data_IF_272658921202
#
_entry.id   IF_272658921202
#
_cell.length_a   1.000
_cell.length_b   1.000
_cell.length_c   1.000
_cell.angle_alpha   90.00
_cell.angle_beta   90.00
_cell.angle_gamma   90.00
#
_symmetry.space_group_name_H-M   'P 1'
#
loop_
_entity.id
_entity.type
_entity.pdbx_description
1 polymer ?
#
# COMPACT_ATOMS: atom_id res chain seq x y z
N UNK A 1 -2.15 5.47 39.27
CA UNK A 1 -2.84 6.24 38.71
C UNK A 1 -3.19 5.38 37.00
N UNK A 2 -4.54 5.41 36.64
CA UNK A 2 -5.06 4.71 35.10
C UNK A 2 -4.40 5.62 34.32
N UNK A 3 -3.68 5.13 33.45
CA UNK A 3 -3.56 6.14 32.33
C UNK A 3 -4.70 5.84 31.14
N UNK A 4 -5.63 6.80 31.52
CA UNK A 4 -6.68 6.50 30.42
C UNK A 4 -6.29 5.97 28.77
N UNK A 5 -6.52 5.04 28.64
CA UNK A 5 -6.19 4.27 27.22
C UNK A 5 -7.05 5.55 26.53
N UNK A 6 -6.59 5.71 25.44
CA UNK A 6 -6.58 6.71 24.23
C UNK A 6 -6.66 6.04 23.76
N UNK A 7 -8.47 6.40 23.19
CA UNK A 7 -9.57 5.39 22.60
C UNK A 7 -8.69 4.55 21.35
N UNK A 8 -8.65 3.33 21.02
CA UNK A 8 -7.82 2.27 20.61
C UNK A 8 -8.83 2.93 19.48
N UNK A 9 -8.02 3.19 18.11
CA UNK A 9 -8.79 3.06 16.65
C UNK A 9 -8.79 1.34 16.16
N UNK A 10 -9.99 1.36 15.71
CA UNK A 10 -9.98 -0.26 15.43
C UNK A 10 -9.66 -0.38 13.67
N UNK A 11 -9.01 -0.85 13.01
CA UNK A 11 -9.04 -0.88 11.67
C UNK A 11 -9.38 -2.28 11.27
N UNK A 12 -10.85 -2.70 10.28
CA UNK A 12 -12.01 -3.65 9.76
C UNK A 12 -11.22 -3.67 8.70
N UNK A 13 -11.05 -4.91 8.16
CA UNK A 13 -11.16 -5.66 6.76
C UNK A 13 -11.89 -6.46 6.75
N UNK A 14 -13.07 -6.02 5.78
CA UNK A 14 -13.90 -6.95 5.15
C UNK A 14 -13.32 -7.64 3.68
N UNK A 15 -12.93 -9.35 4.07
CA UNK A 15 -12.81 -9.91 3.17
C UNK A 15 -14.18 -10.23 2.41
N UNK A 16 -14.55 -9.74 2.06
CA UNK A 16 -16.18 -9.63 1.12
C UNK A 16 -16.41 -11.02 0.30
N UNK A 17 -15.67 -11.46 -0.57
CA UNK A 17 -15.48 -13.06 -1.01
C UNK A 17 -14.21 -13.46 -1.10
N UNK A 18 -14.16 -14.79 -1.85
CA UNK A 18 -12.58 -15.77 -2.20
C UNK A 18 -12.82 -15.29 -3.57
N UNK A 19 -14.03 -15.37 -4.47
CA UNK A 19 -13.73 -15.68 -5.51
C UNK A 19 -13.14 -14.10 -6.53
N UNK A 20 -13.04 -14.23 -7.36
CA UNK A 20 -11.82 -13.43 -8.47
C UNK A 20 -11.93 -13.67 -9.73
N UNK A 21 -12.09 -12.83 -10.47
CA UNK A 21 -11.91 -13.14 -11.64
C UNK A 21 -10.47 -13.14 -12.63
N UNK A 22 -9.61 -12.79 -11.83
CA UNK A 22 -8.10 -12.99 -11.85
C UNK A 22 -7.62 -14.18 -11.30
N UNK A 23 -6.17 -14.85 -11.80
CA UNK A 23 -5.56 -15.90 -10.98
C UNK A 23 -3.98 -14.79 -11.22
N UNK A 24 -3.44 -13.96 -10.37
CA UNK A 24 -2.15 -13.46 -10.02
C UNK A 24 -1.35 -14.91 -9.27
N UNK A 25 -0.45 -14.73 -9.92
CA UNK A 25 0.12 -16.04 -9.54
C UNK A 25 0.99 -15.41 -7.77
N UNK A 26 1.20 -14.67 -7.40
CA UNK A 26 1.54 -14.06 -6.93
C UNK A 26 0.26 -13.65 -5.30
N UNK A 27 -0.64 -14.38 -5.83
CA UNK A 27 -1.94 -14.28 -4.55
C UNK A 27 -1.79 -14.87 -3.84
N UNK A 28 -1.94 -14.32 -2.58
CA UNK A 28 -1.67 -14.89 -1.11
C UNK A 28 -3.32 -15.18 -0.76
N UNK A 29 -4.35 -14.82 -1.20
CA UNK A 29 -5.22 -14.80 -0.83
C UNK A 29 -6.30 -16.03 -1.30
N UNK A 30 -5.04 -17.30 -1.25
CA UNK A 30 -5.91 -18.59 -1.65
C UNK A 30 -5.95 -18.98 -2.42
N UNK A 31 -7.34 -19.86 -2.42
CA UNK A 31 -7.66 -20.34 -3.77
C UNK A 31 -9.07 -19.81 -3.84
N UNK A 32 -9.72 -19.76 -4.84
CA UNK A 32 -10.36 -19.17 -5.52
C UNK A 32 -11.76 -19.72 -5.62
N UNK A 33 -12.36 -19.39 -4.60
CA UNK A 33 -13.91 -20.78 -4.42
C UNK A 33 -14.64 -19.23 -4.48
N UNK A 34 -15.98 -19.51 -4.91
CA UNK A 34 -17.14 -18.82 -4.80
C UNK A 34 -17.95 -18.93 -3.28
N UNK A 35 -17.11 -18.25 -2.60
CA UNK A 35 -17.55 -18.14 -0.66
C UNK A 35 -17.46 -16.76 -0.81
N UNK A 36 -18.86 -16.14 -0.53
CA UNK A 36 -19.07 -14.91 0.03
C UNK A 36 -19.60 -14.37 1.29
N UNK A 37 -19.35 -13.68 2.12
CA UNK A 37 -19.66 -12.77 3.53
C UNK A 37 -20.99 -12.95 3.42
N UNK A 38 -21.80 -13.43 3.75
CA UNK A 38 -23.30 -12.99 3.91
C UNK A 38 -23.57 -11.33 4.21
N UNK A 39 -24.54 -11.30 4.54
CA UNK A 39 -25.32 -9.42 5.02
C UNK A 39 -25.11 -9.45 6.27
N UNK A 40 -25.09 -10.31 7.04
CA UNK A 40 -25.01 -10.53 8.29
C UNK A 40 -23.87 -10.42 9.10
N UNK A 41 -22.86 -11.02 8.49
CA UNK A 41 -21.22 -11.30 8.54
C UNK A 41 -20.70 -9.89 8.79
N UNK A 42 -21.40 -9.49 7.54
CA UNK A 42 -20.52 -8.54 7.66
C UNK A 42 -21.53 -6.62 7.87
N UNK A 43 -22.63 -7.25 8.37
CA UNK A 43 -23.02 -5.68 9.27
C UNK A 43 -22.52 -5.89 10.71
N UNK A 44 -22.24 -7.27 11.53
CA UNK A 44 -21.02 -7.50 12.68
C UNK A 44 -19.70 -6.82 12.49
N UNK A 45 -19.19 -7.08 11.27
CA UNK A 45 -17.80 -6.48 10.97
C UNK A 45 -17.34 -5.04 10.34
N UNK A 46 -18.63 -4.81 10.10
CA UNK A 46 -18.63 -2.81 10.38
C UNK A 46 -19.19 -2.98 11.99
N UNK A 47 -20.30 -3.19 12.29
CA UNK A 47 -20.04 -2.63 14.15
C UNK A 47 -18.67 -3.31 14.45
N UNK A 48 -17.86 -3.79 14.91
CA UNK A 48 -16.35 -4.05 15.17
C UNK A 48 -16.11 -3.28 15.46
N UNK A 49 -15.47 -2.31 14.00
CA UNK A 49 -15.39 -1.09 14.00
C UNK A 49 -15.42 0.16 14.99
N UNK A 50 -16.95 -0.08 15.59
CA UNK A 50 -16.99 1.32 15.83
C UNK A 50 -17.42 0.72 17.61
N UNK A 51 -16.61 -0.45 18.08
CA UNK A 51 -16.50 -0.88 19.48
C UNK A 51 -16.09 0.05 20.13
N UNK A 52 -16.56 0.55 21.51
CA UNK A 52 -16.09 1.61 22.09
C UNK A 52 -15.88 2.75 21.75
N UNK A 53 -16.94 3.49 20.93
CA UNK A 53 -17.00 4.41 20.28
C UNK A 53 -15.55 5.10 20.36
N UNK A 54 -14.58 4.65 19.10
CA UNK A 54 -13.29 5.23 18.72
C UNK A 54 -13.25 6.75 18.21
N UNK A 55 -12.69 7.31 18.64
CA UNK A 55 -12.60 8.50 17.50
C UNK A 55 -12.18 8.58 16.26
N UNK A 56 -11.70 7.59 15.32
CA UNK A 56 -11.67 7.22 13.97
C UNK A 56 -11.80 6.00 14.27
N UNK A 57 -12.33 5.73 12.89
CA UNK A 57 -12.71 3.89 12.90
C UNK A 57 -12.33 3.94 10.81
N UNK A 58 -11.58 3.05 10.94
CA UNK A 58 -10.73 2.45 9.31
C UNK A 58 -11.46 1.13 9.12
N UNK A 59 -12.69 0.74 7.68
CA UNK A 59 -13.18 0.14 6.91
C UNK A 59 -12.30 -0.21 5.70
N UNK A 60 -11.79 -1.01 5.36
CA UNK A 60 -10.99 -1.59 4.21
C UNK A 60 -11.43 -2.71 3.42
N UNK A 61 -12.25 -2.47 2.00
CA UNK A 61 -12.98 -3.83 1.54
C UNK A 61 -12.01 -4.65 0.61
N UNK A 62 -11.74 -5.69 0.96
CA UNK A 62 -10.74 -6.57 0.34
C UNK A 62 -11.39 -8.35 -0.41
N UNK A 63 -10.15 -9.13 -0.30
CA UNK A 63 -10.86 -9.96 -0.81
C UNK A 63 -10.16 -10.70 -2.04
N UNK A 64 -10.85 -11.69 -2.43
CA UNK A 64 -10.68 -12.36 -4.59
C UNK A 64 -9.99 -10.85 -5.31
N UNK A 65 -11.84 -10.50 -5.48
CA UNK A 65 -12.21 -9.19 -6.25
C UNK A 65 -13.54 -8.51 -5.33
N UNK A 66 -13.45 -7.08 -4.43
CA UNK A 66 -14.73 -7.14 -3.94
C UNK A 66 -15.41 -6.67 -4.67
N UNK A 67 -15.79 -6.09 -5.91
CA UNK A 67 -16.37 -5.71 -7.03
C UNK A 67 -17.35 -6.67 -7.52
N UNK A 68 -16.88 -8.01 -7.46
CA UNK A 68 -17.81 -9.33 -7.32
C UNK A 68 -18.95 -9.38 -6.49
N UNK A 69 -18.43 -8.83 -5.29
CA UNK A 69 -19.49 -8.97 -4.24
C UNK A 69 -19.90 -7.12 -3.88
N UNK A 70 -20.20 -6.01 -4.91
CA UNK A 70 -20.35 -4.72 -4.90
C UNK A 70 -21.54 -4.64 -4.17
N UNK A 71 -22.78 -5.03 -4.24
CA UNK A 71 -24.07 -4.70 -4.01
C UNK A 71 -23.79 -4.92 -1.66
N UNK A 72 -22.76 -6.14 -1.57
CA UNK A 72 -22.61 -6.39 -0.17
C UNK A 72 -21.50 -4.98 0.06
N UNK A 73 -20.55 -4.80 -0.58
CA UNK A 73 -19.36 -3.12 -0.33
C UNK A 73 -20.34 -2.09 -0.38
N UNK A 74 -21.46 -1.97 -1.25
CA UNK A 74 -22.29 -1.03 -1.23
C UNK A 74 -23.11 -0.53 0.34
N UNK A 75 -24.00 -1.97 0.24
CA UNK A 75 -24.69 -1.79 1.94
C UNK A 75 -23.63 -1.71 2.90
N UNK A 76 -22.23 -2.20 3.28
CA UNK A 76 -21.47 -1.82 4.52
C UNK A 76 -21.21 -0.53 4.16
N UNK A 77 -20.77 -0.11 2.90
CA UNK A 77 -20.27 1.33 3.36
C UNK A 77 -21.16 2.48 4.01
N UNK A 78 -22.68 2.15 2.96
CA UNK A 78 -23.52 3.26 3.62
C UNK A 78 -23.77 2.95 5.11
N UNK A 79 -23.80 1.74 5.45
CA UNK A 79 -24.04 1.54 7.09
C UNK A 79 -23.35 1.68 7.95
N UNK A 80 -21.36 1.59 7.12
CA UNK A 80 -20.48 2.54 8.51
C UNK A 80 -20.57 3.72 8.23
N UNK A 81 -21.07 4.63 7.33
CA UNK A 81 -21.16 5.93 7.23
C UNK A 81 -22.11 6.50 7.80
N UNK A 82 -23.72 5.90 7.89
CA UNK A 82 -24.29 6.15 8.91
C UNK A 82 -24.20 6.30 10.64
N UNK A 83 -23.69 5.43 10.72
CA UNK A 83 -22.70 4.77 12.29
C UNK A 83 -22.27 5.91 12.65
N UNK A 84 -21.13 6.03 11.81
CA UNK A 84 -19.76 7.12 11.81
C UNK A 84 -20.64 8.63 12.28
N UNK A 85 -21.82 8.62 11.39
CA UNK A 85 -22.18 10.17 11.16
C UNK A 85 -22.95 10.35 12.61
N UNK A 86 -24.21 9.03 12.91
CA UNK A 86 -24.72 8.88 14.24
C UNK A 86 -23.71 9.35 15.47
N UNK A 87 -22.71 8.99 15.46
CA UNK A 87 -21.55 9.02 16.89
C UNK A 87 -20.82 9.97 16.64
N UNK A 88 -20.71 10.88 15.89
CA UNK A 88 -19.86 11.67 15.46
C UNK A 88 -17.75 11.24 15.35
N UNK A 89 -17.87 9.86 14.56
CA UNK A 89 -16.43 9.39 14.51
C UNK A 89 -16.13 9.63 13.06
N UNK A 90 -15.11 9.97 13.26
CA UNK A 90 -14.01 10.25 11.86
C UNK A 90 -14.00 8.40 11.35
N UNK A 91 -14.51 8.73 10.29
CA UNK A 91 -14.78 6.79 9.09
C UNK A 91 -13.73 7.41 7.83
N UNK A 92 -12.48 6.43 7.93
CA UNK A 92 -11.84 6.27 6.46
C UNK A 92 -12.20 5.09 6.32
N UNK A 93 -13.03 4.79 4.39
CA UNK A 93 -13.53 3.36 4.02
C UNK A 93 -12.31 3.13 2.88
N UNK A 94 -11.70 2.39 2.59
CA UNK A 94 -11.07 1.75 1.44
C UNK A 94 -11.03 0.56 0.57
N UNK A 95 -11.31 0.92 -0.56
CA UNK A 95 -11.47 -1.14 -1.19
C UNK A 95 -10.02 -0.86 -2.03
N UNK A 96 -9.37 -2.20 -1.99
CA UNK A 96 -8.54 -2.99 -2.79
C UNK A 96 -9.51 -3.65 -4.28
N UNK A 97 -8.76 -2.99 -4.95
CA UNK A 97 -9.80 -4.26 -6.42
C UNK A 97 -8.74 -4.10 -7.43
N UNK A 98 -8.87 -4.86 -8.34
CA UNK A 98 -7.91 -5.05 -9.52
C UNK A 98 -8.49 -4.29 -11.01
N UNK A 99 -9.64 -3.64 -11.13
CA UNK A 99 -10.23 -2.50 -11.38
C UNK A 99 -10.44 -2.95 -12.93
N UNK A 100 -10.99 -4.38 -13.05
CA UNK A 100 -11.63 -4.59 -14.17
C UNK A 100 -13.14 -4.62 -14.54
N UNK A 101 -13.38 -4.77 -13.43
CA UNK A 101 -15.18 -4.44 -12.99
C UNK A 101 -15.49 -2.86 -12.69
N UNK A 102 -14.47 -1.66 -12.74
CA UNK A 102 -14.69 -0.33 -12.20
C UNK A 102 -15.18 0.30 -13.46
N UNK A 103 -16.28 1.01 -13.78
CA UNK A 103 -16.58 1.50 -14.28
C UNK A 103 -17.40 2.90 -13.71
N UNK A 104 -17.98 3.86 -14.51
CA UNK A 104 -17.84 5.27 -14.04
C UNK A 104 -19.25 5.30 -13.12
N UNK A 105 -20.33 4.15 -13.40
CA UNK A 105 -21.48 4.48 -12.25
C UNK A 105 -20.76 3.74 -10.83
N UNK A 106 -20.02 2.96 -11.09
CA UNK A 106 -19.29 2.19 -9.70
C UNK A 106 -18.25 3.61 -9.05
N UNK A 107 -17.50 4.00 -9.75
CA UNK A 107 -16.99 5.02 -9.69
C UNK A 107 -17.69 6.01 -8.49
N UNK A 108 -18.74 6.65 -9.31
CA UNK A 108 -19.64 7.87 -9.09
C UNK A 108 -20.12 7.63 -7.57
N UNK A 109 -20.65 6.08 -7.69
CA UNK A 109 -20.92 5.73 -6.32
C UNK A 109 -19.78 5.35 -5.12
N UNK A 110 -18.77 5.02 -5.02
CA UNK A 110 -17.55 5.05 -4.32
C UNK A 110 -17.23 6.33 -3.45
N UNK A 111 -17.67 7.09 -4.81
CA UNK A 111 -16.68 8.75 -4.27
C UNK A 111 -18.17 9.03 -3.75
N UNK A 112 -19.36 9.21 -3.97
CA UNK A 112 -19.99 9.70 -3.33
C UNK A 112 -20.67 8.92 -1.49
N UNK A 113 -19.72 8.15 -1.45
CA UNK A 113 -19.30 7.75 -0.22
C UNK A 113 -18.11 7.77 0.43
N UNK A 114 -17.39 8.31 -0.06
CA UNK A 114 -15.91 8.67 0.31
C UNK A 114 -15.30 7.61 0.44
N UNK A 115 -14.76 6.47 -0.53
CA UNK A 115 -14.61 5.33 -0.54
C UNK A 115 -13.39 5.50 -1.17
N UNK A 116 -11.98 5.19 -0.79
CA UNK A 116 -10.73 5.33 -1.32
C UNK A 116 -10.73 4.40 -1.98
N UNK A 117 -10.26 3.93 -3.37
CA UNK A 117 -9.55 3.22 -4.46
C UNK A 117 -8.37 3.03 -4.34
N UNK A 118 -7.71 1.60 -3.59
CA UNK A 118 -6.33 1.53 -3.78
C UNK A 118 -6.28 0.26 -5.29
N UNK A 119 -6.04 0.80 -6.37
CA UNK A 119 -6.07 0.13 -8.04
C UNK A 119 -5.24 -1.22 -7.64
N UNK A 120 -5.13 -2.46 -8.14
CA UNK A 120 -4.05 -3.27 -8.14
C UNK A 120 -3.59 -3.49 -9.87
N UNK A 121 -2.32 -2.54 -10.03
CA UNK A 121 -1.57 -2.70 -11.48
C UNK A 121 -0.32 -2.81 -11.15
N UNK A 122 0.54 -3.75 -11.80
CA UNK A 122 2.09 -3.63 -11.98
C UNK A 122 2.60 -2.88 -13.12
N UNK A 123 1.81 -1.94 -13.73
CA UNK A 123 2.94 -0.79 -14.20
C UNK A 123 2.62 -1.30 -15.88
N UNK A 124 3.45 -1.45 -16.40
CA UNK A 124 3.33 -1.17 -17.95
C UNK A 124 2.87 -2.45 -18.17
N UNK A 125 2.62 -2.98 -19.56
CA UNK A 125 1.70 -4.39 -20.00
C UNK A 125 2.68 -5.92 -19.66
N UNK A 126 4.25 -5.49 -19.88
CA UNK A 126 4.93 -6.39 -19.71
C UNK A 126 5.23 -6.52 -18.14
N UNK A 127 4.93 -6.06 -17.27
CA UNK A 127 5.21 -5.93 -16.06
C UNK A 127 4.09 -6.29 -15.32
N UNK A 128 3.01 -5.86 -16.24
CA UNK A 128 1.40 -6.61 -15.55
C UNK A 128 1.34 -7.44 -15.96
N UNK A 129 1.71 -8.41 -17.32
CA UNK A 129 1.32 -10.13 -17.74
C UNK A 129 1.79 -10.67 -17.28
N UNK A 130 3.44 -10.16 -16.90
CA UNK A 130 4.07 -11.09 -16.03
C UNK A 130 3.44 -11.80 -14.73
N UNK A 131 2.20 -11.00 -14.32
CA UNK A 131 1.60 -12.18 -13.04
C UNK A 131 0.53 -11.95 -12.72
N UNK A 132 -0.17 -10.79 -13.50
CA UNK A 132 -1.92 -10.54 -13.34
C UNK A 132 -2.82 -11.27 -14.88
N UNK A 133 -2.80 -12.81 -15.12
CA UNK A 133 -3.52 -13.29 -16.20
C UNK A 133 -4.64 -13.25 -15.35
N UNK A 134 -6.14 -13.01 -16.45
CA UNK A 134 -7.52 -13.46 -16.63
C UNK A 134 -7.63 -14.96 -15.52
N UNK A 135 -8.57 -15.46 -14.84
CA UNK A 135 -8.88 -16.67 -14.46
C UNK A 135 -9.28 -17.40 -15.82
N UNK A 136 -9.76 -17.15 -16.67
CA UNK A 136 -9.74 -17.44 -18.12
C UNK A 136 -8.41 -17.74 -18.84
N UNK A 137 -7.40 -17.18 -18.55
CA UNK A 137 -6.28 -17.00 -19.15
C UNK A 137 -6.62 -15.56 -20.31
N UNK A 138 -5.37 -15.48 -20.56
CA UNK A 138 -5.06 -13.81 -21.27
C UNK A 138 -4.93 -12.92 -20.21
N UNK A 139 -4.40 -11.40 -21.00
CA UNK A 139 -4.02 -10.60 -20.39
C UNK A 139 -5.31 -9.62 -19.74
N UNK A 140 -5.07 -8.93 -18.69
CA UNK A 140 -6.18 -8.24 -17.91
C UNK A 140 -5.59 -6.77 -18.04
N UNK A 141 -4.60 -6.65 -18.65
CA UNK A 141 -4.21 -5.30 -18.63
C UNK A 141 -5.20 -3.96 -18.98
N UNK A 142 -5.63 -4.41 -20.48
CA UNK A 142 -6.45 -3.60 -20.84
C UNK A 142 -8.10 -3.21 -20.09
N UNK A 143 -8.36 -4.06 -19.54
CA UNK A 143 -9.37 -4.14 -18.63
C UNK A 143 -9.07 -3.23 -17.22
N UNK A 144 -7.97 -3.56 -16.82
CA UNK A 144 -7.66 -2.62 -15.63
C UNK A 144 -7.09 -1.34 -16.22
N UNK A 145 -6.70 -0.77 -17.07
CA UNK A 145 -6.01 0.29 -17.55
C UNK A 145 -7.65 1.32 -17.91
N UNK A 146 -8.68 0.25 -18.65
CA UNK A 146 -9.77 0.72 -18.31
C UNK A 146 -10.39 1.50 -17.24
N UNK A 147 -9.99 1.08 -16.41
CA UNK A 147 -10.51 1.14 -14.79
C UNK A 147 -9.76 2.26 -14.34
N UNK A 148 -8.27 2.22 -14.72
CA UNK A 148 -7.35 3.19 -14.34
C UNK A 148 -7.95 4.57 -14.77
N UNK A 149 -8.11 4.65 -16.02
CA UNK A 149 -8.39 5.85 -16.66
C UNK A 149 -9.56 6.46 -16.29
N UNK A 150 -11.27 5.83 -15.76
CA UNK A 150 -12.16 6.39 -15.21
C UNK A 150 -11.59 6.77 -13.96
N UNK A 151 -10.82 6.52 -12.68
CA UNK A 151 -10.54 7.01 -12.01
C UNK A 151 -9.36 7.91 -11.66
N UNK A 152 -8.84 8.48 -13.14
CA UNK A 152 -7.77 9.39 -13.68
C UNK A 152 -9.08 10.76 -13.93
N UNK A 153 -9.64 10.26 -15.03
CA UNK A 153 -11.05 11.43 -15.24
C UNK A 153 -11.95 11.62 -14.73
N UNK A 154 -11.77 11.12 -13.51
CA UNK A 154 -12.82 11.52 -12.49
C UNK A 154 -12.07 12.12 -11.36
N UNK A 155 -10.99 12.38 -11.94
CA UNK A 155 -10.14 13.16 -10.40
C UNK A 155 -10.40 12.73 -8.74
N UNK A 156 -10.63 11.25 -8.92
CA UNK A 156 -10.93 10.46 -7.52
C UNK A 156 -9.54 10.80 -6.98
N UNK A 157 -9.45 10.76 -5.67
CA UNK A 157 -8.65 9.94 -4.71
C UNK A 157 -8.02 8.34 -4.84
N UNK A 158 -7.14 7.88 -5.16
CA UNK A 158 -6.87 6.75 -5.40
C UNK A 158 -5.49 6.62 -5.23
N UNK A 159 -4.84 5.29 -5.13
CA UNK A 159 -3.50 4.89 -5.47
C UNK A 159 -3.37 3.77 -6.39
N UNK A 160 -2.27 3.22 -6.39
CA UNK A 160 -2.28 2.19 -7.17
C UNK A 160 -1.34 1.41 -6.01
N UNK A 161 -1.27 -0.08 -6.58
CA UNK A 161 -0.69 -1.38 -5.72
C UNK A 161 -0.04 -2.46 -6.97
N UNK A 162 1.18 -2.23 -6.95
CA UNK A 162 2.17 -3.13 -7.87
C UNK A 162 2.94 -3.68 -6.99
N UNK A 163 2.59 -5.37 -7.27
CA UNK A 163 3.92 -6.29 -6.59
C UNK A 163 4.80 -6.35 -7.04
N UNK A 164 5.73 -6.20 -7.05
CA UNK A 164 7.24 -6.97 -7.06
C UNK A 164 7.36 -8.12 -7.06
N UNK A 165 7.64 -8.71 -8.36
CA UNK A 165 8.01 -10.07 -7.88
C UNK A 165 9.40 -10.14 -9.02
N UNK A 166 9.96 -11.56 -8.89
CA UNK A 166 11.70 -11.43 -9.32
C UNK A 166 11.42 -11.25 -11.51
N UNK A 167 10.13 -11.36 -11.44
CA UNK A 167 10.07 -11.63 -12.93
C UNK A 167 10.01 -10.48 -13.22
N UNK A 168 9.29 -9.00 -12.40
CA UNK A 168 8.57 -7.53 -12.93
C UNK A 168 9.68 -6.58 -11.93
N UNK A 169 10.93 -6.93 -11.63
CA UNK A 169 11.58 -6.23 -10.50
C UNK A 169 12.41 -5.61 -11.13
N UNK A 170 12.99 -5.59 -12.51
CA UNK A 170 13.84 -4.58 -13.57
C UNK A 170 12.77 -3.85 -13.84
N UNK A 171 11.47 -3.98 -13.88
CA UNK A 171 10.42 -3.24 -14.75
C UNK A 171 10.67 -1.90 -13.27
N UNK A 172 10.47 -1.75 -12.79
CA UNK A 172 9.98 -0.88 -11.65
C UNK A 172 10.04 0.27 -11.66
N UNK A 173 11.29 0.51 -12.31
CA UNK A 173 11.61 2.54 -12.88
C UNK A 173 10.29 2.84 -14.18
N UNK A 174 10.45 1.32 -15.52
CA UNK A 174 9.32 2.16 -16.06
C UNK A 174 7.88 1.53 -15.52
N UNK A 175 7.26 1.35 -14.36
CA UNK A 175 6.69 1.06 -14.03
C UNK A 175 5.50 2.27 -13.52
N UNK A 176 7.48 3.19 -12.50
CA UNK A 176 6.61 4.10 -12.09
C UNK A 176 6.58 5.37 -13.20
N UNK A 177 7.26 5.54 -14.30
CA UNK A 177 7.60 6.09 -15.00
C UNK A 177 6.00 6.18 -15.85
N UNK A 178 5.14 5.01 -16.49
CA UNK A 178 4.21 4.53 -16.94
C UNK A 178 3.03 5.29 -16.35
N UNK A 179 2.97 4.85 -14.73
CA UNK A 179 1.84 5.40 -13.60
C UNK A 179 1.91 6.77 -13.76
N UNK A 180 2.61 7.05 -13.31
CA UNK A 180 2.87 8.69 -13.35
C UNK A 180 2.51 9.69 -14.57
N UNK A 181 3.06 8.90 -16.10
CA UNK A 181 2.56 9.40 -17.18
C UNK A 181 0.98 9.25 -17.21
N UNK A 182 0.82 8.31 -16.60
CA UNK A 182 -1.41 7.77 -16.87
C UNK A 182 -1.75 8.85 -15.80
N UNK A 183 -0.97 9.65 -15.48
CA UNK A 183 -1.74 10.71 -13.94
C UNK A 183 -1.90 9.95 -13.23
N UNK A 184 -1.42 8.97 -12.59
CA UNK A 184 -1.28 8.14 -11.30
C UNK A 184 -0.81 9.21 -10.31
N UNK A 185 -1.44 9.69 -9.59
CA UNK A 185 -0.78 10.55 -8.02
C UNK A 185 0.36 10.00 -7.06
N UNK A 186 0.06 8.77 -6.98
CA UNK A 186 0.58 7.59 -5.61
C UNK A 186 0.83 5.86 -5.87
N UNK A 187 1.65 5.35 -6.23
CA UNK A 187 2.15 4.73 -6.91
C UNK A 187 3.01 3.94 -5.28
N UNK A 188 2.20 2.82 -4.92
CA UNK A 188 2.94 1.36 -3.88
C UNK A 188 3.41 0.49 -4.70
N UNK A 189 4.32 0.07 -4.27
CA UNK A 189 5.36 -0.77 -4.71
C UNK A 189 5.38 -1.91 -3.42
N UNK A 190 4.93 -2.98 -3.56
CA UNK A 190 5.13 -4.29 -2.75
C UNK A 190 6.15 -5.06 -2.97
N UNK A 191 6.46 -5.40 -2.29
CA UNK A 191 7.75 -6.86 -2.62
C UNK A 191 6.30 -7.82 -2.16
N UNK A 192 6.86 -9.18 -3.11
CA UNK A 192 6.58 -10.12 -3.05
C UNK A 192 7.36 -11.65 -2.20
N UNK A 193 6.91 -11.05 -0.70
CA UNK A 193 8.40 -11.69 -0.02
C UNK A 193 8.22 -13.27 0.43
N UNK A 194 7.29 -13.74 -0.61
CA UNK A 194 7.11 -15.24 -0.62
C UNK A 194 7.75 -16.12 -1.75
N UNK A 195 8.43 -15.31 -2.56
CA UNK A 195 9.40 -15.16 -4.13
C UNK A 195 10.50 -15.01 -3.35
N UNK A 196 11.60 -15.93 -3.56
CA UNK A 196 13.45 -15.83 -3.77
C UNK A 196 13.56 -14.95 -4.74
N UNK A 197 14.10 -13.92 -4.56
CA UNK A 197 15.39 -13.29 -5.15
C UNK A 197 16.49 -13.86 -5.12
N UNK A 198 17.26 -14.17 -6.78
CA UNK A 198 18.47 -13.95 -7.07
C UNK A 198 19.31 -12.52 -6.66
N UNK A 199 20.64 -12.37 -6.79
CA UNK A 199 21.83 -11.05 -6.57
C UNK A 199 21.29 -10.53 -7.98
N UNK A 200 21.07 -10.95 -8.97
CA UNK A 200 21.12 -10.45 -10.31
C UNK A 200 19.40 -9.84 -10.17
N UNK A 201 18.50 -10.24 -9.51
CA UNK A 201 17.12 -9.87 -9.96
C UNK A 201 17.02 -8.78 -8.96
N UNK A 202 17.86 -8.96 -7.48
CA UNK A 202 17.71 -8.23 -6.40
C UNK A 202 18.14 -6.61 -7.23
N UNK A 203 20.14 -6.47 -7.73
CA UNK A 203 20.58 -5.96 -8.30
C UNK A 203 19.49 -4.87 -9.94
N UNK A 204 18.52 -5.92 -10.48
CA UNK A 204 17.96 -5.48 -11.20
C UNK A 204 16.59 -4.59 -10.79
N UNK A 205 16.32 -5.04 -9.64
CA UNK A 205 15.35 -4.14 -8.71
C UNK A 205 16.04 -2.60 -8.05
N UNK A 206 16.98 -2.87 -7.82
CA UNK A 206 18.21 -1.82 -6.98
C UNK A 206 17.95 -0.47 -8.29
N UNK A 207 18.35 -0.67 -9.80
CA UNK A 207 18.39 -0.31 -10.84
C UNK A 207 17.13 0.29 -10.97
N UNK A 208 16.08 -0.42 -10.96
CA UNK A 208 14.50 -0.12 -11.24
C UNK A 208 14.19 0.94 -10.04
N UNK A 209 14.69 1.09 -8.68
CA UNK A 209 14.34 2.06 -8.26
C UNK A 209 14.91 3.35 -7.66
N UNK A 210 15.97 3.32 -8.78
CA UNK A 210 16.58 4.39 -8.59
C UNK A 210 16.36 5.02 -9.81
N UNK A 211 15.86 4.40 -10.97
CA UNK A 211 15.17 5.14 -11.75
C UNK A 211 13.59 5.73 -11.26
N UNK A 212 13.34 4.97 -10.61
CA UNK A 212 11.45 5.44 -9.67
C UNK A 212 12.17 6.72 -9.07
N UNK A 213 12.89 6.92 -8.59
CA UNK A 213 13.32 8.07 -7.73
C UNK A 213 13.76 9.06 -8.44
N UNK A 214 14.44 9.15 -9.84
CA UNK A 214 14.82 10.01 -10.56
C UNK A 214 13.57 10.35 -11.80
N UNK A 215 12.54 9.95 -12.00
CA UNK A 215 11.18 9.82 -12.10
C UNK A 215 10.72 10.98 -11.34
N UNK A 216 10.73 10.37 -9.91
CA UNK A 216 9.92 11.24 -8.79
C UNK A 216 10.92 12.67 -8.55
N UNK A 217 11.58 12.59 -8.53
CA UNK A 217 12.47 14.36 -8.76
C UNK A 217 12.15 15.09 -9.67
N UNK A 218 12.02 14.44 -11.21
CA UNK A 218 12.07 15.31 -12.41
C UNK A 218 10.56 15.36 -12.59
N UNK A 219 9.19 15.16 -11.63
CA UNK A 219 7.73 15.29 -11.02
C UNK A 219 8.00 16.39 -10.39
N UNK A 220 8.40 16.49 -9.27
CA UNK A 220 9.01 17.29 -8.59
C UNK A 220 8.97 18.76 -9.07
N UNK A 221 10.22 18.63 -9.74
CA UNK A 221 10.80 19.51 -10.31
C UNK A 221 10.37 20.74 -11.89
N UNK A 222 9.33 19.68 -11.96
CA UNK A 222 8.14 19.78 -12.81
C UNK A 222 6.59 20.76 -12.26
N UNK A 223 7.12 20.72 -11.10
CA UNK A 223 5.99 21.26 -9.52
C UNK A 223 4.84 20.47 -9.39
N UNK A 224 5.18 19.16 -9.98
CA UNK A 224 4.22 18.16 -9.73
C UNK A 224 4.26 17.35 -8.37
N UNK A 225 3.40 17.06 -7.60
CA UNK A 225 3.43 16.13 -6.30
C UNK A 225 3.19 15.08 -6.75
N UNK A 226 3.71 13.72 -6.58
CA UNK A 226 3.69 12.76 -6.81
C UNK A 226 4.35 11.81 -6.09
N UNK A 227 3.83 10.53 -5.76
CA UNK A 227 4.67 9.51 -4.28
C UNK A 227 4.88 8.32 -4.83
N UNK A 228 5.58 8.04 -4.44
CA UNK A 228 6.35 6.41 -4.29
C UNK A 228 5.94 6.09 -2.64
N UNK A 229 4.96 5.36 -2.75
CA UNK A 229 4.95 4.92 -1.02
C UNK A 229 5.81 4.44 -0.31
N UNK A 230 7.18 3.95 -0.54
CA UNK A 230 8.29 3.24 0.11
C UNK A 230 9.42 4.62 0.15
N UNK A 231 9.35 5.33 -0.57
CA UNK A 231 10.17 6.59 -0.59
C UNK A 231 9.58 7.43 0.35
N UNK A 232 8.20 7.74 0.79
CA UNK A 232 8.07 8.82 1.21
C UNK A 232 7.64 8.64 2.59
N UNK A 233 7.39 7.24 3.44
CA UNK A 233 7.34 6.64 4.33
C UNK A 233 8.94 6.74 4.94
N UNK A 234 10.09 6.13 4.11
CA UNK A 234 11.30 6.44 4.86
C UNK A 234 11.46 8.01 4.97
N UNK A 235 11.02 9.01 3.91
CA UNK A 235 11.44 10.25 4.32
C UNK A 235 10.40 10.91 5.70
N UNK A 236 9.26 10.96 5.32
CA UNK A 236 8.56 11.24 6.54
C UNK A 236 9.12 10.28 8.29
N UNK A 237 9.50 9.10 8.34
CA UNK A 237 10.16 8.43 8.84
C UNK A 237 11.58 9.81 9.49
N UNK A 238 12.34 9.74 8.75
CA UNK A 238 13.25 10.77 8.80
C UNK A 238 13.13 12.19 9.61
N UNK A 239 12.12 12.28 8.54
CA UNK A 239 11.95 14.06 9.26
C UNK A 239 10.93 13.81 10.61
N UNK A 240 9.92 12.76 11.17
CA UNK A 240 9.82 12.37 12.40
C UNK A 240 10.88 12.22 13.27
N UNK A 241 12.02 12.16 13.13
CA UNK A 241 13.23 11.35 13.80
C UNK A 241 13.11 9.84 14.24
N UNK A 242 11.90 8.93 13.39
CA UNK A 242 11.99 7.32 13.71
C UNK A 242 10.25 7.43 13.50
N UNK A 243 10.36 6.17 13.44
CA UNK A 243 8.59 5.19 13.11
C UNK A 243 8.18 5.42 14.89
N UNK A 244 7.23 6.09 14.80
CA UNK A 244 6.29 6.02 16.50
C UNK A 244 5.47 4.64 16.50
N UNK A 245 5.36 4.24 17.65
CA UNK A 245 4.69 2.86 18.44
C UNK A 245 3.37 2.23 17.02
N UNK A 246 2.55 3.81 17.14
CA UNK A 246 1.65 4.24 15.65
C UNK A 246 1.80 3.32 14.63
N UNK A 247 2.80 3.76 14.07
CA UNK A 247 3.45 3.87 12.40
C UNK A 247 3.45 2.33 12.03
N UNK A 248 3.81 1.33 13.62
CA UNK A 248 4.16 -0.49 13.58
C UNK A 248 2.82 -0.82 13.31
N UNK A 249 3.20 -1.97 12.78
CA UNK A 249 2.04 -3.21 12.89
C UNK A 249 1.44 -3.66 13.67
N UNK A 250 0.49 -3.58 14.07
CA UNK A 250 -0.31 -4.15 15.48
C UNK A 250 -0.22 -5.38 15.27
N UNK A 251 -0.56 -6.24 14.18
CA UNK A 251 -1.11 -7.68 14.52
C UNK A 251 -1.91 -7.90 15.01
N UNK A 252 -3.16 -7.63 14.95
CA UNK A 252 -4.76 -7.57 15.36
C UNK A 252 -4.37 -7.18 16.67
N UNK A 253 -3.92 -6.35 17.16
CA UNK A 253 -4.73 -5.33 18.54
C UNK A 253 -5.03 -4.48 18.03
N UNK A 254 -4.99 -3.75 17.04
CA UNK A 254 -5.70 -2.43 16.66
C UNK A 254 -6.57 -2.72 14.90
N UNK A 255 -5.65 -3.94 14.48
CA UNK A 255 -6.12 -4.52 13.15
C UNK A 255 -6.85 -5.96 13.18
N UNK A 256 -8.25 -5.74 12.03
CA UNK A 256 -8.63 -7.51 12.57
C UNK A 256 -9.11 -7.41 10.83
N UNK A 257 -8.85 -8.74 10.43
CA UNK A 257 -9.49 -8.86 9.08
C UNK A 257 -10.22 -9.90 9.41
N UNK A 258 -11.73 -9.83 8.71
CA UNK A 258 -13.37 -10.50 8.86
C UNK A 258 -12.95 -11.35 7.86
N UNK A 259 -13.36 -12.73 7.70
CA UNK A 259 -13.18 -13.46 6.66
C UNK A 259 -14.47 -13.71 6.38
N UNK A 260 -14.87 -14.65 5.14
CA UNK A 260 -16.12 -14.41 4.41
C UNK A 260 -17.10 -15.54 5.51
N UNK A 261 -16.77 -16.31 6.15
CA UNK A 261 -16.86 -17.32 7.57
C UNK A 261 -17.49 -16.49 8.83
N UNK A 262 -16.67 -15.32 8.86
CA UNK A 262 -16.96 -14.55 10.15
C UNK A 262 -15.73 -14.45 11.24
N UNK A 263 -14.89 -15.72 10.64
CA UNK A 263 -13.52 -15.87 11.44
C UNK A 263 -12.59 -14.63 11.44
N UNK A 264 -11.92 -14.41 12.61
CA UNK A 264 -11.30 -12.88 12.41
C UNK A 264 -9.50 -13.48 12.11
N UNK A 265 -8.93 -12.62 11.30
CA UNK A 265 -7.49 -12.93 11.55
C UNK A 265 -6.63 -11.46 11.65
N UNK A 266 -5.42 -11.62 12.35
CA UNK A 266 -4.44 -10.25 12.21
C UNK A 266 -4.21 -9.57 11.38
N UNK A 267 -4.47 -9.96 10.25
CA UNK A 267 -3.99 -9.43 8.95
C UNK A 267 -5.01 -10.29 7.83
N UNK A 268 -5.26 -9.69 6.73
CA UNK A 268 -5.99 -10.34 5.76
C UNK A 268 -4.84 -11.10 4.64
N UNK A 269 -3.60 -10.95 4.68
CA UNK A 269 -2.40 -12.05 4.18
C UNK A 269 -2.77 -13.18 5.06
N UNK A 270 -3.01 -13.20 6.18
CA UNK A 270 -3.44 -14.62 6.89
C UNK A 270 -4.34 -15.60 6.33
N UNK A 271 -6.00 -14.82 6.20
CA UNK A 271 -7.34 -14.81 5.79
C UNK A 271 -6.63 -16.46 4.70
N UNK A 272 -6.08 -16.00 3.45
CA UNK A 272 -5.77 -17.22 2.87
C UNK A 272 -7.57 -17.81 1.99
N UNK A 273 -7.34 -18.95 2.03
CA UNK A 273 -8.80 -19.39 1.65
C UNK A 273 -9.96 -19.67 3.09
N UNK A 274 -9.60 -19.77 4.05
CA UNK A 274 -10.12 -18.93 5.55
C UNK A 274 -10.25 -20.52 5.76
N UNK A 275 -9.52 -21.46 5.52
CA UNK A 275 -9.66 -22.96 5.92
C UNK A 275 -8.38 -23.63 6.76
N UNK A 276 -7.27 -22.27 7.03
CA UNK A 276 -6.50 -22.84 7.95
C UNK A 276 -7.08 -21.73 9.39
N UNK A 277 -7.72 -22.63 10.32
CA UNK A 277 -7.98 -22.45 11.60
C UNK A 277 -6.66 -21.80 12.27
N UNK A 278 -5.39 -22.57 12.15
CA UNK A 278 -4.62 -22.23 12.81
C UNK A 278 -4.03 -20.57 13.13
N UNK A 279 -4.56 -19.79 11.96
CA UNK A 279 -4.12 -18.32 12.21
C UNK A 279 -5.75 -17.35 12.79
N UNK A 280 -6.82 -18.36 13.62
CA UNK A 280 -8.19 -17.48 13.66
C UNK A 280 -7.94 -17.00 14.95
N UNK A 281 -8.09 -16.14 14.93
CA UNK A 281 -8.15 -15.47 16.81
C UNK A 281 -9.44 -15.29 17.25
N UNK A 282 -10.65 -15.80 16.84
CA UNK A 282 -11.56 -15.74 17.21
C UNK A 282 -12.85 -15.46 16.19
N UNK A 283 -13.54 -15.42 16.41
CA UNK A 283 -15.62 -15.09 15.30
C UNK A 283 -15.81 -13.87 15.76
N UNK A 284 -16.47 -13.05 14.61
CA UNK A 284 -17.29 -11.83 14.86
C UNK A 284 -18.41 -11.60 15.95
N UNK A 285 -18.68 -13.09 16.25
CA UNK A 285 -20.04 -13.24 17.53
C UNK A 285 -18.90 -13.00 18.82
N UNK A 286 -18.03 -13.24 19.23
CA UNK A 286 -16.97 -13.25 20.16
C UNK A 286 -16.11 -12.17 20.69
N UNK A 287 -15.48 -11.46 19.33
CA UNK A 287 -13.99 -10.92 19.82
C UNK A 287 -13.91 -10.08 20.54
N UNK A 288 -12.59 -10.36 20.82
CA UNK A 288 -12.03 -9.43 22.24
C UNK A 288 -10.55 -8.65 21.30
N UNK A 289 -10.49 -7.18 21.85
CA UNK A 289 -8.79 -6.77 21.48
C UNK A 289 -7.59 -8.52 21.86
N UNK A 290 -6.32 -8.42 21.12
CA UNK A 290 -5.87 -9.19 21.62
C UNK A 290 -4.41 -8.03 22.55
N UNK A 291 -4.55 -9.22 23.86
CA UNK A 291 -3.70 -8.63 24.69
C UNK A 291 -2.19 -8.23 23.94
N UNK A 292 -1.80 -6.49 24.38
CA UNK A 292 -0.40 -6.10 23.72
C UNK A 292 1.06 -7.02 23.53
N UNK A 293 0.83 -7.83 24.87
CA UNK A 293 2.25 -8.66 25.16
C UNK A 293 2.05 -10.10 24.26
N UNK A 294 0.85 -10.22 23.64
CA UNK A 294 0.83 -11.45 22.84
C UNK A 294 1.08 -11.09 21.24
N UNK A 295 1.46 -10.38 21.48
CA UNK A 295 2.06 -9.64 19.74
C UNK A 295 3.83 -9.11 19.60
N UNK A 296 4.60 -10.31 18.66
CA UNK A 296 5.68 -10.15 18.63
C UNK A 296 6.21 -8.34 18.44
N UNK A 297 7.00 -7.62 19.27
CA UNK A 297 7.64 -6.21 19.01
C UNK A 297 8.48 -5.83 17.78
N UNK A 298 8.76 -6.77 17.04
CA UNK A 298 9.73 -6.48 15.71
C UNK A 298 10.42 -7.44 16.01
N UNK A 299 11.66 -7.50 14.82
CA UNK A 299 12.51 -8.59 14.92
C UNK A 299 13.03 -8.79 15.62
N UNK A 300 13.67 -10.14 16.12
CA UNK A 300 14.43 -10.91 17.04
C UNK A 300 15.81 -10.81 16.39
N UNK A 301 16.34 -10.37 15.22
CA UNK A 301 17.29 -10.93 14.71
C UNK A 301 18.30 -9.87 15.38
N UNK A 302 19.76 -10.80 15.88
CA UNK A 302 20.64 -10.09 16.29
C UNK A 302 21.46 -9.16 15.41
N UNK A 303 21.07 -8.85 14.28
CA UNK A 303 22.05 -7.82 13.38
C UNK A 303 20.90 -6.73 13.53
N UNK A 304 19.65 -7.09 13.95
CA UNK A 304 18.75 -5.44 14.10
C UNK A 304 19.43 -5.02 15.41
N UNK A 305 20.05 -5.26 16.12
CA UNK A 305 20.37 -4.71 17.31
C UNK A 305 21.11 -3.54 16.95
N UNK A 306 22.51 -3.30 16.40
CA UNK A 306 23.59 -2.51 15.71
C UNK A 306 22.91 -1.37 14.73
N UNK A 307 21.93 -2.05 14.06
CA UNK A 307 21.21 -1.78 12.85
C UNK A 307 21.11 -0.09 12.56
N UNK A 308 22.05 0.96 11.66
CA UNK A 308 21.70 1.91 11.96
C UNK A 308 20.37 2.19 11.03
N UNK A 309 19.51 1.46 9.83
CA UNK A 309 18.26 1.79 9.79
C UNK A 309 17.22 1.08 10.79
N UNK A 310 17.22 0.91 11.77
CA UNK A 310 16.37 0.03 13.05
C UNK A 310 15.40 1.20 13.24
N UNK A 311 15.96 2.55 13.66
CA UNK A 311 14.77 3.88 13.44
C UNK A 311 13.93 4.00 12.63
N UNK A 312 14.08 3.61 11.63
CA UNK A 312 13.02 4.01 10.84
C UNK A 312 12.54 2.72 9.23
N UNK A 313 13.39 1.47 10.04
CA UNK A 313 12.76 -0.11 9.34
C UNK A 313 11.50 -0.37 9.43
N UNK A 314 11.17 -0.68 7.77
CA UNK A 314 9.52 -1.70 8.38
C UNK A 314 9.61 -2.75 8.63
N UNK A 315 10.61 -3.43 9.08
CA UNK A 315 10.39 -4.62 9.37
C UNK A 315 9.74 -5.39 10.59
N UNK A 316 9.23 -4.42 11.32
CA UNK A 316 8.06 -4.43 12.38
C UNK A 316 6.31 -5.65 11.10
N UNK A 317 6.19 -5.76 10.15
CA UNK A 317 5.27 -6.13 9.27
C UNK A 317 5.75 -7.94 10.24
N UNK A 318 4.62 -8.36 10.96
CA UNK A 318 4.92 -9.29 10.98
C UNK A 318 4.38 -10.46 10.08
N UNK A 319 3.69 -9.97 9.34
CA UNK A 319 3.13 -11.09 7.99
C UNK A 319 4.26 -11.18 6.67
N UNK A 320 5.35 -10.52 6.80
CA UNK A 320 5.84 -10.14 5.53
C UNK A 320 7.00 -11.12 5.81
N UNK A 321 7.25 -10.88 7.58
CA UNK A 321 8.28 -11.77 7.94
C UNK A 321 7.82 -13.29 8.03
N UNK A 322 6.91 -13.74 8.14
CA UNK A 322 6.67 -14.96 8.33
C UNK A 322 6.63 -15.87 6.77
N UNK A 323 6.15 -14.65 5.66
CA UNK A 323 6.06 -15.13 3.97
C UNK A 323 7.49 -15.14 3.64
N UNK A 324 8.52 -14.77 4.20
CA UNK A 324 9.60 -14.96 3.95
C UNK A 324 10.30 -15.90 5.13
N UNK A 325 10.25 -15.96 5.89
CA UNK A 325 11.02 -16.74 7.04
C UNK A 325 10.35 -17.98 7.64
N UNK A 326 8.79 -17.77 7.66
CA UNK A 326 8.16 -19.02 8.24
C UNK A 326 7.39 -18.41 9.70
N UNK A 327 8.67 -17.21 10.19
CA UNK A 327 8.38 -17.05 11.69
C UNK A 327 8.02 -15.19 11.39
N UNK A 328 6.80 -14.84 12.85
CA UNK A 328 6.71 -13.30 12.49
C UNK A 328 7.57 -12.35 13.07
N UNK A 329 8.47 -13.01 13.69
CA UNK A 329 9.16 -12.17 14.67
C UNK A 329 10.53 -12.63 13.86
N UNK A 330 11.11 -13.03 12.66
CA UNK A 330 12.42 -12.99 12.08
C UNK A 330 12.43 -12.61 10.75
N UNK A 331 12.71 -11.15 10.69
CA UNK A 331 13.19 -10.30 9.38
C UNK A 331 14.12 -11.74 8.57
N UNK A 332 13.61 -11.18 6.89
CA UNK A 332 14.09 -12.18 6.24
C UNK A 332 15.23 -11.14 5.30
N UNK A 333 16.34 -12.10 4.29
CA UNK A 333 17.25 -11.07 3.73
C UNK A 333 16.89 -10.22 2.77
N UNK A 334 15.90 -10.72 2.09
CA UNK A 334 15.34 -9.78 1.04
C UNK A 334 14.86 -8.54 1.75
N UNK A 335 13.93 -8.64 2.71
CA UNK A 335 12.72 -7.51 3.46
C UNK A 335 14.19 -6.43 3.88
N UNK A 336 15.02 -7.07 4.91
CA UNK A 336 16.31 -6.64 5.05
C UNK A 336 17.50 -5.61 4.37
N UNK A 337 17.52 -6.00 3.12
CA UNK A 337 17.76 -5.46 1.36
C UNK A 337 17.51 -3.91 1.57
N UNK A 338 15.60 -4.68 0.94
CA UNK A 338 14.96 -3.82 0.24
C UNK A 338 15.02 -2.58 1.56
N UNK A 339 14.41 -2.61 2.72
CA UNK A 339 14.48 -1.76 3.68
C UNK A 339 15.90 -0.72 3.97
N UNK A 340 16.77 -1.21 3.86
CA UNK A 340 18.16 -0.36 3.35
C UNK A 340 18.15 -0.02 1.91
N UNK A 341 17.83 -0.46 0.64
CA UNK A 341 18.16 0.45 -0.44
C UNK A 341 17.07 1.43 -0.49
N UNK A 342 15.78 1.21 0.05
CA UNK A 342 15.03 2.00 -0.15
C UNK A 342 14.90 3.36 0.57
N UNK A 343 15.57 3.24 1.91
CA UNK A 343 16.14 4.23 3.04
C UNK A 343 17.25 5.24 2.26
N UNK A 344 18.19 4.53 1.55
CA UNK A 344 19.01 4.98 0.93
C UNK A 344 18.97 5.84 0.00
N UNK A 345 17.90 5.52 -1.14
CA UNK A 345 17.27 6.15 -2.24
C UNK A 345 16.66 7.33 -1.89
N UNK A 346 15.44 7.00 -0.92
CA UNK A 346 15.04 8.34 -0.39
C UNK A 346 15.85 9.53 0.29
N UNK A 347 16.72 8.89 0.81
CA UNK A 347 17.32 10.20 1.24
C UNK A 347 17.91 10.53 0.57
N UNK A 348 18.70 10.45 -0.88
CA UNK A 348 18.93 10.77 -2.44
C UNK A 348 18.03 11.49 -2.71
N UNK A 349 16.74 11.22 -2.82
CA UNK A 349 15.63 11.78 -3.49
C UNK A 349 15.57 13.30 -2.15
N UNK A 350 15.21 12.78 -1.19
CA UNK A 350 15.30 13.95 0.48
C UNK A 350 16.47 15.18 -0.07
N UNK A 351 17.51 14.93 0.15
CA UNK A 351 18.65 15.81 -0.20
C UNK A 351 18.43 16.84 -1.13
N UNK A 352 18.80 15.82 -2.57
CA UNK A 352 18.27 16.64 -4.21
C UNK A 352 17.32 17.43 -4.05
N UNK A 353 16.33 16.83 -4.00
CA UNK A 353 14.85 18.62 -3.47
C UNK A 353 15.29 19.25 -2.55
N UNK A 354 15.82 19.09 -1.44
CA UNK A 354 15.80 19.96 -0.20
C UNK A 354 17.31 20.94 -0.74
N UNK A 355 18.01 20.73 -1.48
CA UNK A 355 19.21 21.35 -1.69
C UNK A 355 18.22 22.27 -2.89
N UNK A 356 18.09 21.79 -3.64
CA UNK A 356 17.19 22.66 -4.92
C UNK A 356 16.38 23.53 -4.14
N UNK A 357 15.91 23.64 -3.14
CA UNK A 357 14.56 24.33 -2.06
C UNK A 357 13.17 24.28 -3.08
N UNK A 358 13.11 23.18 -3.31
CA UNK A 358 11.74 22.26 -4.51
C UNK A 358 10.41 22.48 -3.77
N UNK A 359 9.50 23.72 -3.75
CA UNK A 359 8.35 24.28 -2.79
C UNK A 359 7.67 23.27 -2.99
N UNK A 360 7.02 22.40 -3.83
CA UNK A 360 6.29 21.21 -3.86
C UNK A 360 6.53 20.20 -3.00
N UNK A 361 7.79 19.96 -2.97
CA UNK A 361 8.30 18.82 -2.17
C UNK A 361 8.22 19.25 -0.29
N UNK A 362 9.25 20.68 -0.19
CA UNK A 362 9.04 21.17 1.43
C UNK A 362 7.61 21.18 1.73
N UNK A 363 6.57 21.86 0.75
CA UNK A 363 5.11 21.81 1.16
C UNK A 363 4.09 20.55 1.62
N UNK A 364 5.01 19.67 0.22
CA UNK A 364 4.32 18.21 0.73
C UNK A 364 4.94 17.72 1.98
N UNK A 365 6.10 17.56 2.21
CA UNK A 365 6.40 16.67 3.48
C UNK A 365 6.80 17.66 5.02
N UNK A 366 7.11 18.99 4.85
CA UNK A 366 6.54 19.63 5.83
C UNK A 366 5.43 20.07 6.49
N UNK A 367 4.63 20.66 5.31
CA UNK A 367 3.87 20.99 5.61
C UNK A 367 2.78 20.26 6.24
N UNK A 368 2.57 18.83 5.68
CA UNK A 368 2.19 17.38 6.65
C UNK A 368 2.62 17.41 8.36
N UNK A 369 3.66 17.91 8.24
CA UNK A 369 4.21 17.80 9.96
C UNK A 369 3.33 19.21 10.78
N UNK A 370 3.08 20.03 9.81
CA UNK A 370 2.83 21.09 10.83
C UNK A 370 1.20 21.65 10.78
N UNK A 371 0.97 20.28 10.31
CA UNK A 371 -0.59 19.96 10.18
C UNK A 371 -1.03 21.02 8.89
N UNK A 372 -0.43 21.94 8.28
CA UNK A 372 -0.62 22.80 7.41
C UNK A 372 -1.04 21.67 6.11
N UNK A 373 -0.91 20.89 5.89
CA UNK A 373 -1.27 20.08 4.60
C UNK A 373 -2.39 20.44 3.96
N UNK A 374 -2.14 20.83 2.71
CA UNK A 374 -3.59 21.11 2.00
C UNK A 374 -4.40 19.75 1.86
N UNK A 375 -5.41 20.33 2.24
CA UNK A 375 -6.33 18.95 2.05
C UNK A 375 -5.94 18.46 0.49
N UNK A 376 -6.02 16.70 0.52
CA UNK A 376 -5.66 16.26 -0.84
C UNK A 376 -6.79 16.62 -1.63
N UNK A 377 -6.52 17.94 -2.51
CA UNK A 377 -6.61 18.18 -4.20
C UNK A 377 -6.15 17.79 -4.77
N UNK A 378 -6.13 16.93 -5.46
CA UNK A 378 -5.64 16.11 -6.63
C UNK A 378 -5.11 17.82 -7.55
N UNK A 379 -3.65 17.44 -7.57
CA UNK A 379 -3.05 18.74 -8.76
C UNK A 379 -3.83 18.67 -10.35
N UNK A 380 -3.83 19.82 -10.09
CA UNK A 380 -4.92 20.43 -11.50
C UNK A 380 -3.98 19.38 -12.75
N UNK A 381 -5.09 18.81 -13.50
CA UNK A 381 -4.70 17.63 -14.92
C UNK A 381 -4.13 18.39 -15.67
N UNK A 382 -2.81 17.53 -16.22
CA UNK A 382 -2.32 18.35 -17.57
C UNK A 382 -3.57 18.56 -18.85
N UNK A 383 -3.32 19.40 -18.92
CA UNK A 383 -4.35 20.11 -20.72
C UNK A 383 -4.00 18.51 -21.48
N UNK A 384 -4.73 18.49 -22.39
CA UNK A 384 -5.09 16.88 -23.45
C UNK A 384 -3.90 17.35 -24.04
N UNK A 385 -3.23 18.20 -24.71
CA UNK A 385 -2.04 18.47 -25.70
C UNK A 385 -1.13 18.44 -25.50
N UNK A 386 -0.41 18.00 -24.36
CA UNK A 386 0.78 17.63 -23.76
C UNK A 386 1.07 16.27 -23.73
N UNK A 387 0.34 15.25 -23.84
CA UNK A 387 0.76 13.74 -24.06
C UNK A 387 1.05 13.37 -25.59
N UNK A 388 2.24 13.86 -26.01
CA UNK A 388 2.90 13.40 -26.84
C UNK A 388 3.45 11.91 -26.62
N UNK A 389 2.68 11.11 -27.61
CA UNK A 389 3.04 9.98 -27.50
C UNK A 389 4.06 9.27 -27.80
N UNK A 390 4.79 7.88 -26.88
CA UNK A 390 6.35 7.77 -26.84
C UNK A 390 6.82 7.17 -28.17
N UNK A 391 7.76 7.98 -28.73
CA UNK A 391 8.36 7.50 -29.89
C UNK A 391 9.70 6.27 -29.33
N UNK A 392 9.65 5.46 -30.30
CA UNK A 392 10.30 4.55 -30.00
C UNK A 392 11.94 4.65 -29.84
N UNK A 393 13.00 3.38 -29.68
CA UNK A 393 13.90 3.57 -28.74
C UNK A 393 15.30 3.95 -29.54
N UNK A 394 16.24 5.37 -29.34
CA UNK A 394 16.90 5.47 -30.32
C UNK A 394 17.99 4.90 -29.41
N UNK A 395 18.89 4.07 -29.48
CA UNK A 395 20.66 3.83 -29.43
C UNK A 395 20.98 4.50 -29.34
N UNK A 396 21.59 4.92 -28.20
CA UNK A 396 23.08 5.68 -28.03
C UNK A 396 23.93 5.60 -26.73
N UNK A 397 24.79 4.52 -26.73
CA UNK A 397 25.44 4.15 -25.27
C UNK A 397 26.28 5.34 -25.39
N UNK A 398 26.98 5.76 -24.12
CA UNK A 398 27.82 6.65 -23.76
C UNK A 398 28.15 6.11 -22.30
N UNK A 399 29.45 5.96 -22.29
CA UNK A 399 29.77 5.71 -21.34
C UNK A 399 30.71 6.86 -20.06
N UNK A 400 30.53 7.13 -19.35
CA UNK A 400 31.27 8.29 -18.39
C UNK A 400 31.63 7.24 -16.65
N UNK A 401 32.77 7.74 -16.19
CA UNK A 401 33.26 6.96 -15.28
C UNK A 401 32.93 7.44 -13.99
N UNK A 402 32.54 6.93 -13.02
CA UNK A 402 32.88 7.19 -11.65
C UNK A 402 34.01 7.88 -10.64
N UNK A 403 33.64 8.68 -10.20
CA UNK A 403 34.62 9.24 -8.98
C UNK A 403 33.95 9.01 -7.89
N UNK A 404 34.86 8.65 -6.66
CA UNK A 404 34.39 8.08 -5.26
C UNK A 404 34.20 9.12 -4.23
N UNK A 405 32.71 8.51 -3.79
CA UNK A 405 31.79 9.51 -3.25
C UNK A 405 32.46 9.49 -1.46
N UNK A 406 32.93 10.73 -0.89
CA UNK A 406 33.17 11.48 0.21
C UNK A 406 32.05 11.57 1.18
N UNK A 407 32.38 11.47 2.28
CA UNK A 407 31.47 11.87 3.53
C UNK A 407 29.85 12.16 3.67
N UNK A 408 29.20 11.28 4.08
CA UNK A 408 28.11 11.44 5.10
C UNK A 408 27.77 12.81 5.74
N UNK A 409 27.14 13.42 4.92
CA UNK A 409 26.40 14.66 5.67
C UNK A 409 24.97 14.45 6.40
N UNK A 410 24.75 14.20 7.51
CA UNK A 410 23.27 13.68 8.18
C UNK A 410 22.25 14.75 7.71
N UNK A 411 21.34 14.34 7.26
CA UNK A 411 19.95 15.70 7.48
C UNK A 411 20.05 16.08 8.75
N UNK A 412 19.58 17.66 8.52
CA UNK A 412 19.70 18.41 9.67
C UNK A 412 17.99 18.61 10.27
N UNK A 413 17.85 17.51 11.12
CA UNK A 413 16.45 17.70 11.86
C UNK A 413 16.47 19.17 12.30
N UNK A 414 15.34 19.72 12.04
CA UNK A 414 15.45 21.48 12.48
C UNK A 414 14.78 21.72 13.86
N UNK A 415 15.27 22.13 15.49
CA UNK A 415 14.25 22.14 16.13
C UNK A 415 13.11 22.51 15.89
#
# INVERSE_FOLDING_TARGET
>A
VSETRETSNVDVTLVLTHDCNLACDYCYAGAKVQRRMSPEIAQKAVDLAFVDDPKRAQLSFFGGEPLLAYELLLRSAEQARSEARARGIELKMSVTTNGTLLDDARARELAALDVYVALSIDGTREAHDAGRPLRGGGSSFEQVTRGLDVLVRRAMPFETISVVTPQNAHLVGETVEYLFAAGVPRVGLNPCYEAAFTDDELAGWERGLERAADAMIAWYRKGRIVSVTIFDNKILAAIKGGLASGDKCSLGQTSVAVAPSGNLYSCERLVADDENLADVMGHVDSWKPIAEDACPRGPVNDECGPCGERWRCGSFCACSNRAETGRSDLAGGTQCWHERTTARIADRIAETLWEERNTPFIAWFYGRMAGLAPSAEPPPQPEPDEVAAPRGPANSIARTQRAPVTSRKRLVVMP
#
